data_IF_774295101765
#
_entry.id   IF_774295101765
#
_cell.length_a   1.000
_cell.length_b   1.000
_cell.length_c   1.000
_cell.angle_alpha   90.00
_cell.angle_beta   90.00
_cell.angle_gamma   90.00
#
_symmetry.space_group_name_H-M   'P 1'
#
loop_
_entity.id
_entity.type
_entity.pdbx_description
1 polymer ?
#
# COMPACT_ATOMS: atom_id res chain seq x y z
N UNK A 1 51.39 -8.09 35.28
CA UNK A 1 49.90 -8.56 35.83
C UNK A 1 49.40 -7.10 35.07
N UNK A 2 49.81 -5.89 34.96
CA UNK A 2 49.13 -4.69 34.62
C UNK A 2 48.65 -4.51 33.18
N UNK A 3 49.52 -5.53 32.03
CA UNK A 3 49.57 -5.60 30.65
C UNK A 3 48.49 -6.55 30.25
N UNK A 4 48.01 -7.02 30.55
CA UNK A 4 46.72 -8.39 30.59
C UNK A 4 45.29 -7.51 30.62
N UNK A 5 45.36 -6.91 31.70
CA UNK A 5 43.80 -5.92 31.91
C UNK A 5 43.92 -4.78 31.32
N UNK A 6 45.17 -4.20 30.54
CA UNK A 6 44.56 -3.14 29.41
C UNK A 6 44.01 -3.74 27.92
N UNK A 7 44.58 -5.16 27.67
CA UNK A 7 44.32 -5.72 26.42
C UNK A 7 42.80 -5.96 26.59
N UNK A 8 42.19 -6.90 27.72
CA UNK A 8 40.85 -7.31 27.94
C UNK A 8 40.16 -6.33 27.99
N UNK A 9 40.33 -4.72 28.38
CA UNK A 9 39.68 -3.67 28.31
C UNK A 9 39.49 -3.14 26.47
N UNK A 10 40.40 -2.94 26.20
CA UNK A 10 40.47 -2.71 24.31
C UNK A 10 39.43 -3.62 23.69
N UNK A 11 39.87 -5.16 24.18
CA UNK A 11 38.89 -6.16 23.38
C UNK A 11 37.17 -5.73 23.60
N UNK A 12 36.92 -5.21 24.57
CA UNK A 12 35.68 -5.32 25.20
C UNK A 12 35.51 -3.68 24.61
N UNK A 13 35.96 -3.13 24.53
CA UNK A 13 35.64 -1.57 23.78
C UNK A 13 35.30 -1.51 22.48
N UNK A 14 36.00 -2.31 21.79
CA UNK A 14 35.92 -2.60 20.04
C UNK A 14 34.92 -3.11 20.05
N UNK A 15 34.35 -4.61 20.62
CA UNK A 15 33.39 -5.10 20.45
C UNK A 15 31.77 -4.32 21.02
N UNK A 16 32.01 -3.63 21.77
CA UNK A 16 30.92 -2.52 21.79
C UNK A 16 30.55 -1.56 21.37
N UNK A 17 32.04 -1.01 20.76
CA UNK A 17 31.61 -0.23 19.59
C UNK A 17 31.10 -0.80 17.91
N UNK A 18 31.36 -1.95 18.01
CA UNK A 18 31.63 -2.69 16.45
C UNK A 18 29.68 -3.09 16.82
N UNK A 19 29.53 -3.19 17.61
CA UNK A 19 27.63 -3.51 17.63
C UNK A 19 26.93 -2.53 17.76
N UNK A 20 27.68 -1.05 18.63
CA UNK A 20 27.19 0.25 18.44
C UNK A 20 26.61 0.46 16.97
N UNK A 21 27.37 0.62 16.21
CA UNK A 21 27.92 0.76 14.46
C UNK A 21 26.99 -0.28 13.74
N UNK A 22 26.72 -1.11 14.14
CA UNK A 22 25.70 -2.03 13.48
C UNK A 22 24.16 -1.71 13.85
N UNK A 23 23.77 -1.40 15.25
CA UNK A 23 22.98 -0.94 15.40
C UNK A 23 22.18 0.31 14.69
N UNK A 24 23.52 1.21 14.88
CA UNK A 24 23.70 2.15 14.26
C UNK A 24 23.14 2.33 12.66
N UNK A 25 23.90 1.41 12.02
CA UNK A 25 23.44 1.43 10.53
C UNK A 25 22.56 0.64 10.19
N UNK A 26 21.67 -0.12 11.12
CA UNK A 26 20.38 -1.07 10.69
C UNK A 26 18.70 0.06 11.19
N UNK A 27 19.23 1.24 11.92
CA UNK A 27 18.66 2.33 12.48
C UNK A 27 18.68 2.69 11.29
N UNK A 28 19.27 3.50 10.86
CA UNK A 28 19.35 4.70 9.33
C UNK A 28 18.77 3.84 8.33
N UNK A 29 19.24 2.77 8.01
CA UNK A 29 18.72 1.72 6.77
C UNK A 29 17.07 1.77 7.05
N UNK A 30 16.77 1.78 8.09
CA UNK A 30 15.19 1.25 8.30
C UNK A 30 14.34 2.92 8.10
N UNK A 31 15.16 3.67 8.69
CA UNK A 31 14.51 5.28 8.39
C UNK A 31 14.59 5.85 6.87
N UNK A 32 15.63 5.16 6.39
CA UNK A 32 16.07 5.43 5.03
C UNK A 32 14.99 4.97 4.29
N UNK A 33 14.43 3.44 4.55
CA UNK A 33 13.15 2.45 3.71
C UNK A 33 11.75 3.12 3.93
N UNK A 34 11.88 3.58 5.68
CA UNK A 34 10.31 4.35 5.96
C UNK A 34 10.16 5.55 5.34
N UNK A 35 11.10 6.60 4.89
CA UNK A 35 11.27 8.06 4.12
C UNK A 35 10.84 7.27 2.73
N UNK A 36 11.35 6.67 2.71
CA UNK A 36 11.21 5.73 1.00
C UNK A 36 9.44 5.58 0.80
N UNK A 37 9.12 5.07 1.49
CA UNK A 37 7.45 4.17 1.38
C UNK A 37 7.23 5.17 1.49
N UNK A 38 6.82 6.15 2.49
CA UNK A 38 5.95 7.26 2.83
C UNK A 38 6.33 8.38 1.80
N UNK A 39 7.13 8.72 1.04
CA UNK A 39 7.44 9.34 -0.26
C UNK A 39 6.57 8.96 -1.47
N UNK A 40 5.84 7.75 -1.43
CA UNK A 40 5.26 6.94 -2.26
C UNK A 40 3.91 6.95 -2.15
N UNK A 41 3.15 7.09 -0.77
CA UNK A 41 1.76 7.17 0.09
C UNK A 41 1.45 8.34 -0.09
N UNK A 42 1.04 8.72 -0.91
CA UNK A 42 -0.34 9.67 -0.97
C UNK A 42 -1.54 10.09 0.16
N UNK A 43 -0.62 11.80 1.02
CA UNK A 43 -1.32 11.04 2.41
C UNK A 43 -3.03 11.61 2.14
N UNK A 44 -3.81 12.48 0.77
CA UNK A 44 -5.02 12.51 0.80
C UNK A 44 -6.17 11.27 0.38
N UNK A 45 -5.06 10.24 0.08
CA UNK A 45 -6.20 8.95 0.42
C UNK A 45 -6.62 8.16 1.37
N UNK A 46 -7.31 7.80 1.55
CA UNK A 46 -7.68 6.25 2.71
C UNK A 46 -7.29 4.86 2.32
N UNK A 47 -6.77 4.10 3.25
CA UNK A 47 -6.29 2.70 3.01
C UNK A 47 -6.82 1.71 3.54
N UNK A 48 -7.06 1.17 3.00
CA UNK A 48 -7.86 -0.83 3.77
C UNK A 48 -6.23 -1.58 3.92
N UNK A 49 -6.42 -2.35 4.96
CA UNK A 49 -6.01 -3.50 5.40
C UNK A 49 -5.40 -4.22 4.00
N UNK A 50 -6.43 -4.72 2.96
CA UNK A 50 -6.43 -5.13 2.15
C UNK A 50 -5.46 -4.90 0.90
N UNK A 51 -5.02 -3.52 1.17
CA UNK A 51 -4.21 -2.91 0.36
C UNK A 51 -4.84 -2.07 -1.25
N UNK A 52 -6.26 -1.52 -0.84
CA UNK A 52 -7.00 -0.71 -1.49
C UNK A 52 -6.56 0.57 -1.23
N UNK A 53 -6.87 1.19 -1.93
CA UNK A 53 -7.14 3.00 -2.02
C UNK A 53 -8.10 3.48 -2.22
N UNK A 54 -9.11 4.58 -1.48
CA UNK A 54 -9.93 5.23 -1.58
C UNK A 54 -9.86 6.72 -1.94
N UNK A 55 -9.90 7.41 -2.42
CA UNK A 55 -10.60 8.88 -2.49
C UNK A 55 -11.31 9.45 -2.90
N UNK A 56 -11.58 10.30 -1.60
CA UNK A 56 -13.21 10.91 -1.88
C UNK A 56 -13.21 12.64 -2.59
N UNK A 57 -13.96 12.28 -3.65
CA UNK A 57 -13.65 13.48 -4.95
C UNK A 57 -14.55 14.78 -4.40
N UNK A 58 -14.16 15.28 -4.64
CA UNK A 58 -15.27 16.89 -4.74
C UNK A 58 -17.14 16.67 -4.55
N UNK A 59 -17.47 16.13 -5.54
CA UNK A 59 -18.79 15.39 -5.89
C UNK A 59 -19.06 14.35 -5.24
N UNK A 60 -18.45 13.91 -4.03
CA UNK A 60 -19.04 13.09 -3.11
C UNK A 60 -18.78 11.41 -3.68
N UNK A 61 -18.44 11.52 -4.55
CA UNK A 61 -18.24 9.66 -5.09
C UNK A 61 -16.53 9.51 -4.51
N UNK A 62 -16.38 7.78 -4.12
CA UNK A 62 -14.95 7.80 -4.34
C UNK A 62 -14.12 6.60 -5.33
N UNK A 63 -13.01 7.17 -5.72
CA UNK A 63 -12.23 6.66 -6.44
C UNK A 63 -11.68 5.52 -6.36
N UNK A 64 -11.46 4.24 -6.12
CA UNK A 64 -11.05 3.00 -5.58
C UNK A 64 -10.03 2.85 -6.79
N UNK A 65 -8.17 1.93 -5.85
CA UNK A 65 -7.36 1.51 -6.49
C UNK A 65 -6.69 0.48 -5.81
N UNK A 66 -5.81 -0.25 -6.34
CA UNK A 66 -4.58 -0.66 -5.10
C UNK A 66 -3.54 -0.08 -5.05
N UNK A 67 -2.74 -0.25 -4.13
CA UNK A 67 -1.81 0.19 -3.74
C UNK A 67 -0.47 -0.07 -4.38
N UNK A 68 0.94 0.84 -4.79
CA UNK A 68 2.28 0.30 -4.69
C UNK A 68 2.36 -0.71 -3.72
N UNK A 69 2.27 -1.44 -3.19
CA UNK A 69 2.52 -2.13 -2.05
C UNK A 69 1.68 -3.88 -2.70
N UNK A 70 0.58 -3.12 -3.31
CA UNK A 70 -0.38 -4.71 -3.75
C UNK A 70 -0.01 -4.77 -5.18
N UNK A 71 0.26 -3.79 -6.17
CA UNK A 71 0.94 -4.47 -7.24
C UNK A 71 2.70 -4.47 -7.45
N UNK A 72 3.19 -4.53 -6.37
CA UNK A 72 4.50 -4.97 -6.40
C UNK A 72 4.38 -6.22 -6.05
N UNK A 73 3.26 -6.78 -5.12
CA UNK A 73 3.43 -8.59 -4.60
C UNK A 73 2.93 -8.93 -5.64
N UNK A 74 2.41 -8.33 -6.83
CA UNK A 74 1.41 -8.60 -7.59
C UNK A 74 2.48 -8.97 -9.05
N UNK A 75 3.40 -8.56 -9.02
CA UNK A 75 4.33 -8.40 -10.53
C UNK A 75 3.61 -7.70 -11.64
N UNK A 76 3.95 -8.33 -13.03
CA UNK A 76 3.83 -7.70 -13.84
C UNK A 76 1.80 -8.01 -14.26
N UNK A 77 1.37 -7.08 -14.17
CA UNK A 77 -0.26 -7.12 -14.59
C UNK A 77 -0.64 -7.48 -15.92
N UNK A 78 -1.60 -8.14 -16.30
CA UNK A 78 -1.80 -8.76 -17.56
C UNK A 78 -3.47 -9.00 -17.90
N UNK A 79 -3.99 -8.64 -16.96
CA UNK A 79 -6.13 -8.68 -17.32
C UNK A 79 -6.30 -7.99 -15.75
N UNK A 80 -7.72 -6.82 -15.63
CA UNK A 80 -7.92 -6.86 -14.57
C UNK A 80 -9.72 -6.87 -14.80
N UNK A 81 -10.37 -7.46 -14.54
CA UNK A 81 -11.74 -7.78 -14.30
C UNK A 81 -12.27 -6.60 -13.60
N UNK A 82 -13.19 -5.92 -14.31
CA UNK A 82 -13.89 -4.67 -13.78
C UNK A 82 -15.46 -4.66 -13.16
N UNK A 83 -15.99 -4.42 -12.33
CA UNK A 83 -17.24 -4.57 -11.89
C UNK A 83 -18.31 -3.81 -13.01
N UNK A 84 -19.39 -4.50 -13.18
CA UNK A 84 -20.52 -3.66 -13.78
C UNK A 84 -21.15 -2.21 -13.29
N UNK A 85 -21.18 -1.23 -14.29
CA UNK A 85 -21.48 -0.17 -13.64
C UNK A 85 -23.01 -0.15 -13.13
N UNK A 86 -23.88 0.35 -12.30
CA UNK A 86 -25.01 -0.11 -11.78
C UNK A 86 -24.85 -0.96 -10.88
N UNK A 87 -23.62 -1.96 -10.35
CA UNK A 87 -24.01 -2.89 -9.41
C UNK A 87 -23.87 -2.19 -7.84
N UNK A 88 -24.63 -2.64 -7.30
CA UNK A 88 -24.59 -2.36 -6.10
C UNK A 88 -23.79 -3.12 -4.70
N UNK A 89 -22.77 -2.72 -4.39
CA UNK A 89 -22.22 -3.31 -3.77
C UNK A 89 -21.52 -2.25 -2.13
N UNK A 90 -21.33 -3.92 -1.43
CA UNK A 90 -20.97 -3.27 0.64
C UNK A 90 -20.10 -3.53 0.94
N UNK A 91 -19.19 -2.49 1.65
CA UNK A 91 -17.83 -2.44 2.23
C UNK A 91 -17.34 -4.43 2.40
N UNK A 92 -16.57 -4.27 1.95
CA UNK A 92 -15.56 -5.62 2.33
C UNK A 92 -16.16 -6.82 1.04
N UNK A 93 -17.41 -6.77 0.23
CA UNK A 93 -17.23 -7.71 -0.75
C UNK A 93 -16.34 -7.38 -1.57
N UNK A 94 -16.11 -8.67 -2.41
CA UNK A 94 -15.49 -9.11 -3.68
C UNK A 94 -15.92 -8.11 -4.55
N UNK A 95 -15.08 -6.96 -5.50
CA UNK A 95 -15.68 -6.47 -6.79
C UNK A 95 -15.14 -6.75 -8.01
N UNK A 96 -13.81 -6.65 -8.13
CA UNK A 96 -12.80 -7.00 -9.49
C UNK A 96 -11.93 -7.79 -9.21
N UNK A 97 -11.22 -8.31 -10.21
CA UNK A 97 -10.18 -9.56 -10.18
C UNK A 97 -8.82 -8.90 -10.65
N UNK A 98 -7.64 -8.77 -10.21
CA UNK A 98 -6.19 -8.38 -10.83
C UNK A 98 -5.66 -9.62 -11.20
N UNK A 99 -5.53 -9.77 -12.44
CA UNK A 99 -4.51 -11.17 -12.76
C UNK A 99 -2.97 -10.66 -13.36
N UNK A 100 -2.54 -11.06 -12.66
CA UNK A 100 -0.65 -10.70 -13.29
C UNK A 100 -0.18 -12.30 -13.63
N UNK A 101 1.13 -11.97 -14.07
CA UNK A 101 2.18 -13.35 -14.95
C UNK A 101 2.06 -14.16 -13.27
N UNK A 102 2.16 -13.71 -11.99
CA UNK A 102 2.13 -15.05 -11.18
C UNK A 102 1.03 -15.53 -10.76
N UNK A 103 -0.38 -14.70 -10.19
CA UNK A 103 -1.18 -15.31 -9.36
C UNK A 103 -2.55 -13.77 -10.01
N UNK A 104 -3.72 -14.61 -9.71
CA UNK A 104 -4.62 -13.63 -9.68
C UNK A 104 -5.13 -13.23 -8.21
N UNK A 105 -5.42 -11.95 -7.78
CA UNK A 105 -6.25 -11.51 -6.95
C UNK A 105 -7.34 -10.71 -6.69
N UNK A 106 -8.11 -11.07 -5.46
CA UNK A 106 -9.82 -10.27 -5.65
C UNK A 106 -9.14 -8.98 -5.06
N UNK A 107 -9.80 -7.79 -5.72
CA UNK A 107 -10.04 -6.92 -4.74
C UNK A 107 -11.72 -6.06 -4.53
N UNK A 108 -11.23 -6.00 -3.05
CA UNK A 108 -12.54 -5.69 -2.34
C UNK A 108 -12.96 -4.13 -2.23
N UNK A 109 -14.18 -4.11 -2.17
CA UNK A 109 -14.68 -2.56 -2.29
C UNK A 109 -14.23 -2.01 -0.26
N UNK A 110 -13.94 -0.81 -0.42
CA UNK A 110 -13.70 -0.45 0.86
C UNK A 110 -14.30 0.35 1.62
N UNK A 111 -15.59 0.44 0.46
CA UNK A 111 -16.68 1.19 1.19
C UNK A 111 -18.49 0.50 0.01
N UNK A 112 -19.70 1.37 0.80
CA UNK A 112 -20.54 0.94 0.26
C UNK A 112 -21.46 2.09 -0.84
N UNK A 113 -21.81 1.30 -1.78
CA UNK A 113 -22.46 2.12 -2.83
C UNK A 113 -22.90 1.29 -4.45
N UNK A 114 -23.11 2.34 -5.10
CA UNK A 114 -23.08 1.73 -6.46
C UNK A 114 -22.19 2.34 -6.97
N UNK A 115 -21.50 1.33 -8.14
CA UNK A 115 -20.21 1.77 -9.20
C UNK A 115 -21.42 2.43 -10.34
N UNK A 116 -20.74 3.82 -10.18
CA UNK A 116 -20.59 4.49 -11.57
C UNK A 116 -20.03 4.44 -12.66
N UNK A 117 -18.80 4.36 -12.12
CA UNK A 117 -18.04 4.54 -13.40
C UNK A 117 -17.05 3.44 -13.28
N UNK A 118 -15.87 2.75 -14.33
CA UNK A 118 -14.95 1.97 -14.32
C UNK A 118 -14.00 2.76 -15.23
N UNK A 119 -12.43 1.94 -15.00
CA UNK A 119 -11.52 2.34 -16.04
C UNK A 119 -11.27 1.85 -16.91
N UNK A 120 -11.66 2.11 -18.18
CA UNK A 120 -11.66 2.02 -19.35
C UNK A 120 -10.60 1.22 -19.84
N UNK A 121 -9.62 2.25 -19.79
CA UNK A 121 -8.34 2.00 -20.51
C UNK A 121 -7.61 0.46 -19.87
N UNK A 122 -8.08 -0.38 -18.10
CA UNK A 122 -7.56 -0.93 -18.24
C UNK A 122 -7.58 -2.25 -18.36
N UNK A 123 -8.69 -2.49 -19.63
CA UNK A 123 -9.27 -3.42 -20.88
C UNK A 123 -8.26 -3.51 -22.02
N UNK A 124 -7.26 -2.35 -22.42
CA UNK A 124 -6.36 -2.44 -23.13
C UNK A 124 -5.45 -2.13 -22.89
N UNK A 125 -4.83 -1.87 -21.52
CA UNK A 125 -3.52 -1.38 -20.98
C UNK A 125 -3.85 -1.91 -19.29
N UNK A 126 -3.65 -3.18 -19.28
CA UNK A 126 -3.74 -3.09 -17.57
C UNK A 126 -2.36 -2.68 -16.83
N UNK A 127 -1.66 -3.15 -17.22
CA UNK A 127 -0.12 -2.55 -16.73
C UNK A 127 0.26 -1.00 -16.35
N UNK A 128 -0.79 -0.29 -16.89
CA UNK A 128 -1.33 1.23 -15.70
C UNK A 128 -1.26 1.38 -14.61
N UNK A 129 -1.77 -0.46 -14.00
CA UNK A 129 -1.63 -0.34 -12.28
C UNK A 129 -0.53 -0.44 -12.26
N UNK A 130 0.51 -0.92 -12.65
CA UNK A 130 1.85 -1.35 -12.03
C UNK A 130 2.54 0.85 -12.12
N UNK A 131 2.35 1.09 -13.47
CA UNK A 131 3.24 2.24 -13.73
C UNK A 131 2.41 3.32 -12.90
N UNK A 132 1.73 3.69 -12.66
CA UNK A 132 0.26 4.42 -11.91
C UNK A 132 -0.60 4.54 -11.20
N UNK A 133 -0.57 3.92 -10.20
CA UNK A 133 -1.43 2.54 -9.09
C UNK A 133 -1.93 3.97 -8.17
N UNK A 134 -1.73 5.04 -8.12
CA UNK A 134 -2.60 6.13 -7.51
C UNK A 134 -2.77 7.24 -8.20
N UNK A 135 -2.83 7.35 -9.40
CA UNK A 135 -3.38 8.02 -10.45
C UNK A 135 -3.94 7.22 -11.87
N UNK A 136 -3.42 6.63 -12.99
CA UNK A 136 -4.51 6.49 -14.02
C UNK A 136 -4.75 5.00 -13.82
N UNK A 137 -4.32 3.89 -12.96
CA UNK A 137 -4.35 2.61 -12.55
C UNK A 137 -5.46 2.96 -11.84
N UNK A 138 -6.64 3.93 -11.56
CA UNK A 138 -7.87 3.72 -10.75
C UNK A 138 -8.83 2.26 -11.20
N UNK A 139 -8.83 1.82 -10.64
CA UNK A 139 -10.01 0.83 -10.93
C UNK A 139 -11.79 1.37 -11.22
N UNK A 140 -12.07 1.59 -10.36
CA UNK A 140 -14.01 2.20 -9.67
C UNK A 140 -13.95 3.00 -9.47
N UNK A 141 -14.96 4.00 -9.94
CA UNK A 141 -15.51 4.64 -8.93
C UNK A 141 -16.53 4.50 -8.51
N UNK A 142 -17.46 4.88 -7.09
CA UNK A 142 -18.81 4.63 -6.40
C UNK A 142 -19.52 5.69 -5.96
N UNK A 143 -20.49 6.09 -5.97
CA UNK A 143 -21.16 6.66 -5.42
C UNK A 143 -21.75 6.16 -4.16
N UNK A 144 -20.86 6.96 -3.25
CA UNK A 144 -21.14 6.05 -1.67
C UNK A 144 -22.90 6.38 -1.38
N UNK A 145 -22.85 5.35 -0.20
CA UNK A 145 -24.13 5.32 0.50
C UNK A 145 -24.02 5.79 1.77
N UNK A 146 -22.68 5.53 2.55
CA UNK A 146 -22.06 5.91 3.90
C UNK A 146 -20.95 6.57 4.03
N UNK A 147 -20.66 7.59 3.77
CA UNK A 147 -19.53 8.38 4.28
C UNK A 147 -18.55 8.12 5.35
N UNK A 148 -19.25 7.62 6.53
CA UNK A 148 -18.26 7.26 7.91
C UNK A 148 -17.74 6.14 7.67
N UNK A 149 -17.70 5.11 6.55
CA UNK A 149 -16.99 4.12 6.46
C UNK A 149 -15.36 4.47 5.55
N UNK A 150 -15.47 5.56 5.09
CA UNK A 150 -14.20 6.21 4.90
C UNK A 150 -13.54 6.68 5.86
N UNK A 151 -14.24 7.14 7.16
CA UNK A 151 -13.79 7.99 8.54
C UNK A 151 -13.03 6.29 9.09
N UNK A 152 -13.25 5.00 9.12
CA UNK A 152 -12.95 3.81 9.28
C UNK A 152 -11.67 3.30 9.07
N UNK A 153 -11.47 4.14 7.64
CA UNK A 153 -10.42 3.45 6.95
C UNK A 153 -9.22 4.14 7.62
N UNK A 154 -8.15 3.74 6.95
CA UNK A 154 -6.52 4.04 8.10
C UNK A 154 -6.05 5.15 6.92
N UNK A 155 -5.75 6.28 7.41
CA UNK A 155 -4.75 7.08 6.81
C UNK A 155 -2.96 7.05 6.38
N UNK A 156 -2.26 7.35 5.69
CA UNK A 156 -1.12 6.99 5.55
C UNK A 156 -0.10 6.31 6.73
N UNK A 157 -0.22 7.09 7.31
CA UNK A 157 0.70 6.75 8.81
C UNK A 157 0.11 5.48 8.79
N UNK A 158 -1.15 5.31 9.38
CA UNK A 158 -1.48 3.95 9.96
C UNK A 158 -1.25 2.93 9.16
N UNK A 159 -1.60 3.01 7.87
CA UNK A 159 -1.07 1.89 6.55
C UNK A 159 0.59 1.49 6.62
N UNK A 160 1.34 2.48 6.53
CA UNK A 160 2.70 2.05 6.57
C UNK A 160 3.34 1.23 7.68
N UNK A 161 2.29 1.32 8.71
CA UNK A 161 2.81 0.02 9.69
C UNK A 161 1.58 -1.46 9.32
N UNK A 162 0.78 -1.54 8.37
CA UNK A 162 0.92 -2.72 8.02
C UNK A 162 1.67 -3.29 7.03
N UNK A 163 2.13 -2.22 6.23
CA UNK A 163 3.16 -2.88 5.11
C UNK A 163 4.48 -2.73 6.02
N UNK A 164 5.28 -2.17 6.90
CA UNK A 164 6.17 -2.46 7.53
C UNK A 164 5.95 -4.18 8.19
N UNK A 165 5.15 -4.77 8.19
CA UNK A 165 4.69 -5.71 8.67
C UNK A 165 4.33 -7.56 7.89
N UNK A 166 4.05 -6.75 6.66
CA UNK A 166 4.10 -7.96 5.44
C UNK A 166 5.26 -8.43 5.27
#
# INVERSE_FOLDING_TARGET
MIALSLWLLELGLRTAVHAFLEVRELSVFKVNCRELIMSDLPIELKYASSHEWARLDSDGTVVIGITNHAQEALGDVVYVELPEVGTEIDAGSEVAVVESVKAASDIYSPVSGEVIEINPTLEDEPEIVNHSPYADGWLFRIKVTNTHELQDMMDADEYLLVVEKD
#
